data_IF_840695742228
#
_entry.id   IF_840695742228
#
_cell.length_a   1.000
_cell.length_b   1.000
_cell.length_c   1.000
_cell.angle_alpha   90.00
_cell.angle_beta   90.00
_cell.angle_gamma   90.00
#
_symmetry.space_group_name_H-M   'P 1'
#
loop_
_entity.id
_entity.type
_entity.pdbx_description
1 polymer ?
#
# COMPACT_ATOMS: atom_id res chain seq x y z
N UNK A 1 -46.55 24.52 -56.30
CA UNK A 1 -46.05 25.45 -55.31
C UNK A 1 -46.65 24.34 -54.23
N UNK A 2 -46.30 22.93 -53.11
CA UNK A 2 -46.84 22.29 -52.39
C UNK A 2 -46.98 22.78 -50.99
N UNK A 3 -47.92 23.21 -50.31
CA UNK A 3 -47.62 23.86 -49.18
C UNK A 3 -47.37 22.99 -48.01
N UNK A 4 -46.09 23.16 -47.47
CA UNK A 4 -45.70 22.22 -46.24
C UNK A 4 -46.69 22.89 -44.92
N UNK A 5 -47.62 21.69 -44.48
CA UNK A 5 -47.98 21.80 -43.52
C UNK A 5 -46.89 21.20 -42.46
N UNK A 6 -46.62 22.03 -41.51
CA UNK A 6 -45.62 21.59 -39.96
C UNK A 6 -46.70 20.55 -39.22
N UNK A 7 -45.84 19.40 -38.86
CA UNK A 7 -47.12 19.09 -37.48
C UNK A 7 -46.70 19.53 -36.51
N UNK A 8 -48.03 20.22 -36.10
CA UNK A 8 -48.05 20.79 -35.06
C UNK A 8 -47.79 19.68 -33.49
N UNK A 9 -47.19 20.07 -32.73
CA UNK A 9 -45.80 19.68 -31.82
C UNK A 9 -47.20 19.30 -30.44
N UNK A 10 -47.21 18.18 -30.39
CA UNK A 10 -48.11 17.31 -29.31
C UNK A 10 -48.46 18.01 -28.35
N UNK A 11 -49.82 18.65 -27.67
CA UNK A 11 -49.18 19.67 -26.63
C UNK A 11 -49.07 18.56 -25.34
N UNK A 12 -48.09 18.60 -25.27
CA UNK A 12 -47.23 17.69 -23.97
C UNK A 12 -48.44 18.11 -22.32
N UNK A 13 -49.58 17.72 -22.27
CA UNK A 13 -50.39 17.93 -21.17
C UNK A 13 -49.19 17.72 -19.99
N UNK A 14 -48.67 18.43 -19.33
CA UNK A 14 -48.44 18.66 -18.19
C UNK A 14 -49.32 18.78 -16.93
N UNK A 15 -50.06 17.27 -17.24
CA UNK A 15 -51.20 17.12 -15.76
C UNK A 15 -50.27 17.89 -14.56
N UNK A 16 -50.03 18.89 -14.01
CA UNK A 16 -49.85 19.27 -12.81
C UNK A 16 -51.23 18.35 -12.21
N UNK A 17 -50.98 17.24 -11.59
CA UNK A 17 -51.83 16.66 -11.40
C UNK A 17 -52.35 16.64 -9.66
N UNK A 18 -53.76 17.41 -9.79
CA UNK A 18 -54.10 17.89 -8.13
C UNK A 18 -53.59 17.01 -6.83
N UNK A 19 -53.19 17.57 -6.12
CA UNK A 19 -52.93 16.89 -4.68
C UNK A 19 -54.18 16.41 -4.18
N UNK A 20 -54.11 15.05 -4.13
CA UNK A 20 -55.07 14.40 -3.46
C UNK A 20 -56.12 13.80 -4.45
N UNK A 21 -55.75 14.00 -5.80
CA UNK A 21 -56.41 12.89 -6.72
C UNK A 21 -55.74 11.32 -6.65
N UNK A 22 -56.81 10.51 -6.90
CA UNK A 22 -56.56 8.94 -7.27
C UNK A 22 -55.07 8.78 -7.49
N UNK A 23 -54.75 9.60 -9.16
CA UNK A 23 -53.30 9.24 -9.35
C UNK A 23 -52.45 9.51 -8.89
N UNK A 24 -52.47 10.88 -7.99
CA UNK A 24 -51.17 11.29 -6.99
C UNK A 24 -51.23 10.10 -6.31
N UNK A 25 -52.15 9.39 -5.33
CA UNK A 25 -51.86 8.70 -4.46
C UNK A 25 -51.42 7.71 -5.03
N UNK A 26 -51.73 6.70 -6.25
CA UNK A 26 -50.77 5.81 -6.68
C UNK A 26 -49.62 6.09 -7.15
N UNK A 27 -48.94 7.47 -7.43
CA UNK A 27 -47.86 7.66 -7.59
C UNK A 27 -46.86 7.59 -6.42
N UNK A 28 -47.55 8.50 -5.20
CA UNK A 28 -47.01 8.15 -4.05
C UNK A 28 -46.68 6.71 -3.24
N UNK A 29 -48.03 5.91 -3.27
CA UNK A 29 -48.07 4.35 -2.68
C UNK A 29 -46.81 3.25 -3.96
N UNK A 30 -46.47 3.58 -5.67
CA UNK A 30 -45.59 3.31 -5.90
C UNK A 30 -44.12 3.40 -5.62
N UNK A 31 -44.31 5.12 -5.08
CA UNK A 31 -42.81 5.28 -4.87
C UNK A 31 -42.20 4.51 -3.36
N UNK A 32 -43.64 4.47 -2.61
CA UNK A 32 -42.99 4.20 -0.79
C UNK A 32 -42.82 2.77 -0.97
N UNK A 33 -43.41 1.60 -2.27
CA UNK A 33 -42.94 0.53 -2.51
C UNK A 33 -41.57 0.31 -3.13
N UNK A 34 -41.28 1.23 -3.74
CA UNK A 34 -39.47 1.26 -4.27
C UNK A 34 -38.80 1.64 -3.58
N UNK A 35 -39.42 2.76 -2.81
CA UNK A 35 -38.65 2.88 -1.00
C UNK A 35 -38.19 1.94 -0.11
N UNK A 36 -39.39 1.08 0.07
CA UNK A 36 -39.36 -0.14 1.06
C UNK A 36 -38.81 -1.47 0.28
N UNK A 37 -38.31 -1.59 -1.37
CA UNK A 37 -37.74 -2.59 -1.66
C UNK A 37 -36.31 -2.14 -2.23
N UNK A 38 -35.76 -0.95 -1.64
CA UNK A 38 -34.34 -0.45 -1.77
C UNK A 38 -34.01 -0.74 -0.73
N UNK A 39 -34.76 -0.42 0.67
CA UNK A 39 -34.52 -0.77 1.99
C UNK A 39 -33.98 -2.35 2.39
N UNK A 40 -35.04 -2.91 1.81
CA UNK A 40 -35.07 -4.53 2.06
C UNK A 40 -33.69 -5.00 1.03
N UNK A 41 -33.38 -4.68 0.24
CA UNK A 41 -32.24 -4.80 -0.67
C UNK A 41 -30.72 -4.50 -0.17
N UNK A 42 -30.59 -3.21 0.56
CA UNK A 42 -30.08 -2.87 1.48
C UNK A 42 -29.77 -4.01 2.31
N UNK A 43 -30.68 -3.87 3.34
CA UNK A 43 -30.65 -4.76 4.79
C UNK A 43 -30.20 -6.14 4.27
N UNK A 44 -30.35 -6.85 3.20
CA UNK A 44 -29.96 -8.27 2.80
C UNK A 44 -28.54 -7.92 2.05
N UNK A 45 -28.25 -6.86 1.47
CA UNK A 45 -26.60 -6.75 1.31
C UNK A 45 -25.74 -6.82 2.31
N UNK A 46 -26.14 -6.19 3.37
CA UNK A 46 -25.47 -5.92 5.10
C UNK A 46 -25.32 -7.41 5.28
N UNK A 47 -26.65 -8.22 5.19
CA UNK A 47 -26.67 -9.60 6.02
C UNK A 47 -25.31 -10.65 5.44
N UNK A 48 -25.25 -10.67 3.60
CA UNK A 48 -24.32 -10.80 3.48
C UNK A 48 -22.47 -10.42 3.74
N UNK A 49 -22.67 -9.34 4.02
CA UNK A 49 -21.41 -8.60 4.73
C UNK A 49 -20.97 -9.20 5.67
N UNK A 50 -21.78 -9.07 6.56
CA UNK A 50 -21.56 -9.77 7.69
C UNK A 50 -21.42 -11.24 7.99
N UNK A 51 -21.93 -12.32 6.88
CA UNK A 51 -21.59 -13.33 7.11
C UNK A 51 -20.31 -13.48 6.39
N UNK A 52 -19.63 -12.39 5.07
CA UNK A 52 -18.65 -12.87 4.92
C UNK A 52 -17.50 -12.46 5.55
N UNK A 53 -17.78 -11.26 6.84
CA UNK A 53 -16.79 -10.97 7.80
C UNK A 53 -16.84 -12.50 9.16
N UNK A 54 -17.84 -13.17 9.14
CA UNK A 54 -18.28 -14.07 10.45
C UNK A 54 -16.90 -15.38 9.80
N UNK A 55 -17.38 -15.35 8.26
CA UNK A 55 -16.37 -16.69 7.50
C UNK A 55 -14.80 -16.16 7.77
N UNK A 56 -14.40 -15.15 7.59
CA UNK A 56 -13.54 -14.28 7.77
C UNK A 56 -12.77 -14.34 9.31
N UNK A 57 -13.50 -14.40 10.09
CA UNK A 57 -13.03 -14.65 11.37
C UNK A 57 -13.01 -16.17 11.86
N UNK A 58 -13.73 -16.62 11.53
CA UNK A 58 -13.50 -18.24 11.83
C UNK A 58 -12.00 -18.98 11.13
N UNK A 59 -11.99 -18.43 9.64
CA UNK A 59 -10.62 -18.37 9.18
C UNK A 59 -9.48 -18.58 10.06
N UNK A 60 -9.59 -16.70 10.61
CA UNK A 60 -8.86 -16.49 11.26
C UNK A 60 -8.52 -16.78 12.83
N UNK A 61 -9.28 -17.35 13.26
CA UNK A 61 -9.64 -18.58 14.56
C UNK A 61 -9.23 -19.89 14.89
N UNK A 62 -9.50 -20.38 13.18
CA UNK A 62 -8.48 -21.67 13.10
C UNK A 62 -7.11 -21.55 12.87
N UNK A 63 -6.83 -20.44 12.21
CA UNK A 63 -5.37 -20.11 11.94
C UNK A 63 -4.37 -19.83 13.45
N UNK A 64 -5.14 -19.19 14.05
CA UNK A 64 -4.79 -18.59 15.40
C UNK A 64 -4.89 -20.29 16.52
N UNK A 65 -5.56 -20.90 16.29
CA UNK A 65 -5.97 -22.12 17.06
C UNK A 65 -4.99 -23.11 16.82
N UNK A 66 -4.52 -23.29 15.37
CA UNK A 66 -3.48 -24.20 14.64
C UNK A 66 -2.09 -23.43 14.63
N UNK A 67 -2.06 -22.17 15.43
CA UNK A 67 -0.15 -21.87 15.42
C UNK A 67 0.66 -22.06 16.85
N UNK A 68 1.37 -22.89 16.12
CA UNK A 68 2.35 -23.35 17.17
C UNK A 68 2.81 -22.26 18.46
N UNK A 69 2.96 -22.67 19.88
CA UNK A 69 3.10 -20.84 20.41
C UNK A 69 4.63 -20.86 19.93
N UNK A 70 4.34 -19.34 19.19
CA UNK A 70 5.92 -19.02 19.29
C UNK A 70 6.69 -19.20 20.76
N UNK A 71 7.78 -19.81 20.39
CA UNK A 71 8.48 -19.58 21.20
C UNK A 71 9.26 -18.57 21.64
N UNK A 72 9.64 -18.17 22.80
CA UNK A 72 10.13 -16.60 22.93
C UNK A 72 11.79 -17.15 22.17
N UNK A 73 11.41 -16.37 20.85
CA UNK A 73 12.72 -16.05 20.82
C UNK A 73 13.55 -14.76 21.62
N UNK A 74 13.92 -15.30 22.80
CA UNK A 74 14.74 -14.90 23.56
C UNK A 74 16.16 -14.15 22.27
N UNK A 75 16.12 -12.78 22.28
CA UNK A 75 17.12 -12.65 21.09
C UNK A 75 18.38 -13.18 21.97
N UNK A 76 19.25 -13.95 21.34
CA UNK A 76 20.48 -14.05 22.52
C UNK A 76 21.12 -12.48 22.87
N UNK A 77 21.42 -12.38 24.06
CA UNK A 77 22.24 -10.50 24.06
C UNK A 77 23.12 -10.45 23.14
N UNK A 78 24.15 -11.96 22.17
CA UNK A 78 25.09 -11.84 21.22
C UNK A 78 24.63 -11.77 20.14
N UNK A 79 23.28 -11.71 19.33
CA UNK A 79 22.47 -11.73 18.28
C UNK A 79 22.51 -9.99 17.88
N UNK A 80 22.11 -9.28 18.89
CA UNK A 80 22.49 -7.95 18.64
C UNK A 80 23.44 -7.06 17.87
N UNK A 81 24.07 -7.65 18.29
CA UNK A 81 25.82 -7.11 18.44
C UNK A 81 26.90 -8.16 17.28
N UNK A 82 26.00 -8.96 16.82
CA UNK A 82 26.75 -9.88 16.07
C UNK A 82 26.81 -9.55 14.21
N UNK A 83 27.35 -8.65 13.99
CA UNK A 83 27.69 -8.39 12.89
C UNK A 83 27.24 -9.15 11.86
N UNK A 84 26.03 -9.35 10.93
CA UNK A 84 25.29 -10.13 9.86
C UNK A 84 26.52 -10.83 8.86
N UNK A 85 26.58 -12.18 9.50
CA UNK A 85 27.80 -13.26 9.06
C UNK A 85 27.88 -13.28 7.51
N UNK A 86 26.89 -13.23 6.68
CA UNK A 86 27.34 -12.87 4.73
C UNK A 86 27.92 -11.20 4.67
N UNK A 87 29.06 -11.37 4.64
CA UNK A 87 29.84 -10.24 4.54
C UNK A 87 30.16 -9.59 3.32
N UNK A 88 29.16 -9.47 2.64
CA UNK A 88 29.54 -9.05 1.18
C UNK A 88 30.46 -7.84 1.11
N UNK A 89 30.73 -7.32 1.89
CA UNK A 89 31.74 -5.57 1.82
C UNK A 89 32.97 -6.58 3.50
N UNK A 90 34.07 -6.19 3.03
CA UNK A 90 35.45 -6.74 3.81
C UNK A 90 34.79 -5.76 5.22
N UNK A 91 34.65 -6.50 6.75
CA UNK A 91 35.11 -6.04 7.89
C UNK A 91 35.70 -4.70 7.84
N UNK A 92 36.80 -4.68 7.92
CA UNK A 92 37.83 -3.78 7.91
C UNK A 92 37.28 -1.91 7.37
N UNK A 93 36.89 -2.51 6.14
CA UNK A 93 35.63 -1.68 5.32
C UNK A 93 34.89 -1.24 6.05
N UNK A 94 34.13 -1.80 6.64
CA UNK A 94 32.97 -1.38 7.06
C UNK A 94 33.28 -0.68 8.07
N UNK A 95 33.99 -0.53 8.63
CA UNK A 95 34.41 -0.22 9.51
C UNK A 95 34.90 1.48 9.60
N UNK A 96 36.06 1.40 9.14
CA UNK A 96 36.39 2.52 8.02
C UNK A 96 35.13 3.53 7.93
N UNK A 97 33.97 2.96 7.12
CA UNK A 97 32.67 3.67 6.56
C UNK A 97 32.36 4.07 7.78
N UNK A 98 32.08 3.25 9.37
CA UNK A 98 31.40 3.83 10.08
C UNK A 98 31.95 4.67 11.09
N UNK A 99 33.81 4.76 10.71
CA UNK A 99 34.58 5.83 11.78
C UNK A 99 34.05 7.23 10.76
N UNK A 100 34.31 6.76 9.46
CA UNK A 100 33.78 7.88 8.75
C UNK A 100 32.37 9.22 8.44
N UNK A 101 31.29 7.79 8.97
CA UNK A 101 29.94 8.67 8.43
C UNK A 101 29.57 9.19 9.92
N UNK A 102 28.75 10.68 10.18
CA UNK A 102 28.21 11.35 10.43
C UNK A 102 26.49 11.26 11.00
N UNK A 103 26.30 10.04 10.42
CA UNK A 103 24.92 9.48 10.31
C UNK A 103 24.70 8.57 9.45
N UNK A 104 23.17 7.97 10.03
CA UNK A 104 22.79 6.92 9.12
C UNK A 104 22.93 6.69 7.59
N UNK A 105 22.46 8.07 7.45
CA UNK A 105 22.29 8.25 5.80
C UNK A 105 23.53 8.51 4.70
N UNK A 106 24.72 9.30 5.63
CA UNK A 106 25.51 9.35 5.15
C UNK A 106 26.46 7.82 5.27
N UNK A 107 26.11 6.99 5.92
CA UNK A 107 27.10 5.71 6.39
C UNK A 107 26.66 4.95 5.26
N UNK A 108 25.05 5.07 4.75
CA UNK A 108 24.46 4.30 3.66
C UNK A 108 24.40 4.34 2.30
N UNK A 109 25.21 5.70 2.22
CA UNK A 109 26.03 6.30 0.72
C UNK A 109 27.12 6.36 0.43
N UNK A 110 27.70 6.12 1.94
CA UNK A 110 29.55 5.50 1.82
C UNK A 110 29.01 4.20 1.49
N UNK A 111 28.22 3.04 2.45
CA UNK A 111 28.43 1.39 2.17
C UNK A 111 27.87 1.45 0.34
N UNK A 112 27.07 2.14 -0.21
CA UNK A 112 26.33 1.79 -1.65
C UNK A 112 27.41 1.51 -2.62
N UNK A 113 28.57 2.20 -2.91
CA UNK A 113 29.09 2.12 -3.69
C UNK A 113 30.20 0.61 -3.42
N UNK A 114 30.28 -0.17 -2.36
CA UNK A 114 30.90 -1.18 -2.20
C UNK A 114 29.90 -2.27 -2.26
N UNK A 115 28.97 -2.17 -1.72
CA UNK A 115 27.52 -3.20 -2.16
C UNK A 115 27.17 -3.03 -3.85
N UNK A 116 27.37 -1.72 -4.46
CA UNK A 116 26.63 -1.56 -5.70
C UNK A 116 27.73 -1.20 -6.49
N UNK A 117 28.80 -1.40 -6.75
CA UNK A 117 29.99 -0.66 -7.50
C UNK A 117 29.55 -0.74 -9.19
N UNK A 118 28.76 -1.33 -9.87
CA UNK A 118 28.05 -1.02 -10.87
C UNK A 118 27.00 -0.35 -11.32
N UNK A 119 26.70 0.85 -10.21
CA UNK A 119 26.14 2.02 -9.93
C UNK A 119 26.88 3.25 -10.24
N UNK A 120 28.03 3.17 -9.69
CA UNK A 120 28.88 3.89 -10.24
C UNK A 120 29.99 3.74 -11.37
N UNK A 121 29.75 2.59 -12.18
CA UNK A 121 30.73 2.61 -13.00
C UNK A 121 30.37 3.45 -14.12
N UNK A 122 31.14 3.32 -15.38
CA UNK A 122 31.09 4.10 -16.68
C UNK A 122 29.66 4.18 -17.59
N UNK A 123 28.68 2.61 -17.30
CA UNK A 123 27.68 2.69 -17.80
C UNK A 123 26.48 3.18 -17.19
N UNK A 124 26.71 4.14 -15.90
CA UNK A 124 25.82 5.08 -15.30
C UNK A 124 24.40 4.13 -14.73
N UNK A 125 24.59 3.43 -14.54
CA UNK A 125 23.05 2.62 -14.21
C UNK A 125 22.42 2.98 -13.37
N UNK A 126 23.27 4.11 -11.97
CA UNK A 126 22.27 4.75 -11.73
C UNK A 126 20.85 5.27 -11.98
N UNK A 127 20.81 5.59 -13.46
CA UNK A 127 19.81 6.45 -14.32
C UNK A 127 18.61 5.51 -14.77
N UNK A 128 18.70 3.84 -14.43
CA UNK A 128 18.13 3.04 -14.62
C UNK A 128 17.83 2.22 -13.60
N UNK A 129 18.21 2.16 -12.19
CA UNK A 129 18.07 1.55 -11.02
C UNK A 129 17.66 2.58 -9.86
N UNK A 130 17.06 2.52 -9.28
CA UNK A 130 16.55 2.92 -7.63
C UNK A 130 16.08 1.96 -6.80
N UNK A 131 16.39 2.50 -5.00
CA UNK A 131 16.14 1.54 -4.02
C UNK A 131 14.99 1.43 -4.35
N UNK A 132 13.85 1.30 -4.80
CA UNK A 132 12.26 0.76 -4.57
C UNK A 132 11.97 0.51 -6.37
N UNK A 133 12.23 0.65 -6.88
CA UNK A 133 11.82 0.39 -8.52
C UNK A 133 11.18 1.68 -9.09
N UNK A 134 11.03 2.47 -8.36
CA UNK A 134 9.88 3.92 -8.69
C UNK A 134 10.40 4.40 -9.99
N UNK A 135 9.75 5.22 -10.51
CA UNK A 135 9.29 6.44 -11.84
C UNK A 135 10.03 5.76 -12.76
N UNK A 136 9.85 4.52 -13.24
CA UNK A 136 10.10 3.91 -14.66
C UNK A 136 11.77 3.14 -14.68
N UNK A 137 12.25 3.51 -12.90
CA UNK A 137 13.66 2.93 -12.52
C UNK A 137 13.46 1.72 -12.45
N UNK A 138 14.19 0.22 -12.71
CA UNK A 138 14.24 -0.88 -11.94
C UNK A 138 14.95 -0.85 -10.13
N UNK A 139 14.39 -1.98 -9.47
CA UNK A 139 14.36 -2.02 -8.25
C UNK A 139 15.68 -2.68 -8.14
N UNK A 140 17.03 -1.89 -6.95
CA UNK A 140 18.15 -2.83 -6.86
C UNK A 140 17.95 -4.25 -5.84
N UNK A 141 18.71 -4.83 -6.64
CA UNK A 141 18.81 -6.69 -5.99
C UNK A 141 18.48 -6.23 -4.47
N UNK A 142 17.43 -7.05 -3.63
CA UNK A 142 16.77 -7.32 -2.82
C UNK A 142 17.96 -7.56 -1.73
N UNK A 143 18.57 -8.72 -1.70
CA UNK A 143 19.62 -9.30 -0.88
C UNK A 143 20.24 -8.55 -0.68
N UNK A 144 21.18 -7.47 -1.24
CA UNK A 144 22.49 -6.35 -1.46
C UNK A 144 21.47 -5.08 -0.79
N UNK A 145 19.99 -4.78 -1.27
CA UNK A 145 19.38 -4.09 -0.31
C UNK A 145 19.48 -4.40 1.15
N UNK A 146 18.86 -5.68 1.41
CA UNK A 146 18.56 -5.72 2.88
C UNK A 146 19.83 -5.90 3.21
N UNK A 147 21.24 -6.19 2.85
CA UNK A 147 23.00 -6.09 3.96
C UNK A 147 22.88 -5.08 4.23
N UNK A 148 22.67 -3.54 3.03
CA UNK A 148 22.74 -2.24 3.70
C UNK A 148 22.04 -2.12 4.77
N UNK A 149 20.83 -2.45 4.58
CA UNK A 149 19.47 -1.76 5.25
C UNK A 149 19.94 -2.51 6.75
N UNK A 150 20.63 -4.05 6.97
CA UNK A 150 21.17 -4.26 8.10
C UNK A 150 22.03 -3.48 8.91
N UNK A 151 23.24 -3.66 7.89
CA UNK A 151 24.47 -2.90 8.17
C UNK A 151 24.00 -1.65 8.71
N UNK A 152 23.14 -0.71 8.41
CA UNK A 152 23.01 0.61 8.93
C UNK A 152 22.62 0.67 10.50
N UNK A 153 21.28 -0.32 10.09
CA UNK A 153 20.39 -0.49 11.39
C UNK A 153 21.64 -1.32 12.31
N UNK A 154 22.71 -2.04 12.27
CA UNK A 154 23.36 -2.10 13.20
C UNK A 154 24.43 -1.19 13.72
N UNK A 155 24.65 0.00 12.97
CA UNK A 155 25.70 0.69 13.35
C UNK A 155 24.88 2.11 13.97
N UNK A 156 23.68 2.49 13.47
CA UNK A 156 22.87 3.60 13.94
C UNK A 156 21.19 3.10 13.96
N UNK A 157 21.20 2.38 15.26
CA UNK A 157 19.74 1.50 15.99
C UNK A 157 18.85 2.95 15.82
N UNK A 158 18.72 4.23 15.58
CA UNK A 158 17.61 4.85 15.35
C UNK A 158 17.26 4.45 13.64
N UNK A 159 17.70 4.46 12.82
CA UNK A 159 17.29 3.49 11.24
C UNK A 159 16.70 2.18 11.47
N UNK A 160 16.24 2.02 12.45
CA UNK A 160 15.19 1.02 12.70
C UNK A 160 13.87 1.54 13.06
N UNK A 161 13.82 2.52 13.28
CA UNK A 161 12.56 3.80 12.61
C UNK A 161 12.18 3.58 11.15
N UNK A 162 10.85 3.76 10.85
CA UNK A 162 10.54 3.70 9.15
C UNK A 162 10.69 5.19 8.98
N UNK A 163 10.76 6.29 9.61
CA UNK A 163 10.79 7.29 9.28
C UNK A 163 12.01 7.71 8.63
N UNK A 164 13.10 7.80 9.68
CA UNK A 164 14.06 7.20 9.83
C UNK A 164 14.82 7.02 8.29
N UNK A 165 14.94 5.88 8.60
CA UNK A 165 15.19 5.12 6.86
C UNK A 165 14.24 5.39 5.17
N UNK A 166 13.66 5.88 5.70
CA UNK A 166 12.40 6.91 4.77
C UNK A 166 13.83 7.89 4.23
N UNK A 167 14.17 8.64 5.22
CA UNK A 167 15.04 9.28 4.87
C UNK A 167 15.84 9.31 4.91
N UNK A 168 16.71 7.84 4.75
CA UNK A 168 18.40 7.31 4.34
C UNK A 168 17.98 6.55 2.87
N UNK A 169 16.84 6.12 2.72
CA UNK A 169 16.20 5.80 1.31
C UNK A 169 16.19 7.28 0.46
N UNK A 170 15.70 8.20 0.66
CA UNK A 170 15.49 9.07 -0.65
C UNK A 170 17.23 9.95 -0.35
N UNK A 171 18.22 9.81 0.07
CA UNK A 171 19.54 10.04 0.40
C UNK A 171 20.17 9.57 -1.00
N UNK A 172 19.67 7.71 -0.51
CA UNK A 172 20.32 6.78 -1.26
C UNK A 172 19.89 7.66 -3.17
N UNK A 173 18.78 7.47 -3.51
CA UNK A 173 18.41 7.78 -4.54
C UNK A 173 18.62 9.00 -5.44
#
# INVERSE_FOLDING_TARGET
MPIITRPTPARRVSATMEPGSVAHILVLLNRMEAYMADQTRAMISMGKRLTKQEAAVERLEVLLASRQPLQPILPDPDQENQMPETSLVDKVIVDAINREANNEAHFACLLLPHVFPELFGVDKLRLLFNWNGAAAKQALDASRKAYVENMTKFFYPDARSTSVWTAVVMRIN
#
